data_IF_081646545519
#
_entry.id   IF_081646545519
#
_cell.length_a   1.000
_cell.length_b   1.000
_cell.length_c   1.000
_cell.angle_alpha   90.00
_cell.angle_beta   90.00
_cell.angle_gamma   90.00
#
_symmetry.space_group_name_H-M   'P 1'
#
loop_
_entity.id
_entity.type
_entity.pdbx_description
1 polymer ?
#
# COMPACT_ATOMS: atom_id res chain seq x y z
N UNK A 1 1.86 -30.64 -2.52
CA UNK A 1 0.84 -30.42 -1.30
C UNK A 1 0.59 -29.22 -0.67
N UNK A 2 1.62 -29.02 0.15
CA UNK A 2 1.66 -27.51 0.94
C UNK A 2 1.90 -26.08 0.12
N UNK A 3 2.67 -25.99 -1.21
CA UNK A 3 2.29 -24.77 -1.82
C UNK A 3 0.91 -24.59 -2.17
N UNK A 4 0.41 -25.62 -2.75
CA UNK A 4 -1.02 -25.58 -3.09
C UNK A 4 -1.81 -24.85 -1.87
N UNK A 5 -2.27 -25.36 -1.04
CA UNK A 5 -2.37 -25.16 0.47
C UNK A 5 -2.50 -23.14 0.20
N UNK A 6 -1.14 -23.35 0.77
CA UNK A 6 -0.72 -21.39 0.83
C UNK A 6 -1.11 -20.85 0.09
N UNK A 7 -1.04 -21.45 -1.35
CA UNK A 7 -1.59 -20.11 -2.30
C UNK A 7 -3.26 -20.43 -2.81
N UNK A 8 -3.99 -21.32 -2.15
CA UNK A 8 -5.25 -21.21 -2.12
C UNK A 8 -5.74 -20.06 -1.00
N UNK A 9 -4.73 -20.31 0.30
CA UNK A 9 -5.09 -19.37 1.59
C UNK A 9 -4.45 -18.07 1.29
N UNK A 10 -3.10 -17.81 0.43
CA UNK A 10 -2.86 -16.36 0.14
C UNK A 10 -3.95 -16.07 -0.42
N UNK A 11 -4.32 -16.39 -1.75
CA UNK A 11 -5.55 -16.29 -3.06
C UNK A 11 -6.73 -15.86 -1.81
N UNK A 12 -7.72 -16.61 -0.98
CA UNK A 12 -8.03 -16.15 -0.18
C UNK A 12 -8.67 -15.08 0.79
N UNK A 13 -6.86 -15.06 1.26
CA UNK A 13 -6.60 -13.15 1.79
C UNK A 13 -6.49 -12.17 1.32
N UNK A 14 -6.21 -12.44 0.04
CA UNK A 14 -5.69 -10.97 -0.59
C UNK A 14 -6.56 -10.58 -1.75
N UNK A 15 -7.64 -11.58 -2.36
CA UNK A 15 -8.87 -11.85 -2.99
C UNK A 15 -8.04 -11.72 -4.02
N UNK A 16 -6.62 -12.21 -4.74
CA UNK A 16 -5.86 -12.70 -5.87
C UNK A 16 -6.71 -14.14 -6.48
N UNK A 17 -6.25 -14.11 -7.86
CA UNK A 17 -7.03 -15.95 -8.53
C UNK A 17 -5.52 -17.07 -8.19
N UNK A 18 -5.81 -17.85 -7.45
CA UNK A 18 -4.70 -18.79 -6.93
C UNK A 18 -3.97 -18.65 -8.43
N UNK A 19 -4.15 -19.40 -9.39
CA UNK A 19 -3.94 -19.77 -10.83
C UNK A 19 -2.64 -18.75 -10.88
N UNK A 20 -3.15 -17.76 -10.90
CA UNK A 20 -2.32 -16.18 -11.01
C UNK A 20 -1.02 -16.27 -9.58
N UNK A 21 -1.53 -16.42 -9.07
CA UNK A 21 0.15 -16.87 -7.15
C UNK A 21 0.53 -17.50 -8.09
N UNK A 22 -0.13 -18.79 -8.12
CA UNK A 22 0.56 -19.89 -8.71
C UNK A 22 1.64 -20.23 -9.94
N UNK A 23 1.34 -19.03 -11.02
CA UNK A 23 2.18 -18.71 -12.12
C UNK A 23 3.15 -17.44 -11.72
N UNK A 24 3.04 -16.79 -10.81
CA UNK A 24 3.79 -15.93 -10.45
C UNK A 24 5.22 -16.70 -9.68
N UNK A 25 4.49 -17.71 -8.35
CA UNK A 25 5.40 -18.48 -8.31
C UNK A 25 6.83 -19.42 -8.68
N UNK A 26 6.13 -19.56 -9.97
CA UNK A 26 6.79 -20.30 -11.13
C UNK A 26 7.54 -19.59 -11.67
N UNK A 27 7.23 -18.65 -11.66
CA UNK A 27 8.32 -17.50 -12.70
C UNK A 27 9.25 -17.05 -11.87
N UNK A 28 9.06 -16.86 -10.64
CA UNK A 28 10.15 -16.16 -9.73
C UNK A 28 11.15 -17.37 -9.52
N UNK A 29 10.45 -18.60 -8.71
CA UNK A 29 10.95 -19.79 -8.09
C UNK A 29 10.99 -20.90 -8.59
N UNK A 30 10.05 -21.21 -9.37
CA UNK A 30 10.14 -22.41 -9.71
C UNK A 30 11.22 -22.29 -11.81
N UNK A 31 10.73 -23.78 -12.65
CA UNK A 31 11.34 -23.84 -13.63
C UNK A 31 11.04 -22.94 -15.35
N UNK A 32 9.30 -22.17 -14.84
CA UNK A 32 9.18 -21.61 -15.80
C UNK A 32 10.43 -20.03 -15.48
N UNK A 33 10.92 -19.66 -14.78
CA UNK A 33 11.90 -18.51 -15.09
C UNK A 33 12.22 -18.84 -16.58
N UNK A 34 12.85 -19.94 -17.09
CA UNK A 34 13.46 -19.86 -18.36
C UNK A 34 12.49 -19.43 -19.70
N UNK A 35 10.93 -19.60 -19.76
CA UNK A 35 10.09 -18.86 -20.26
C UNK A 35 9.59 -17.80 -19.93
N UNK A 36 9.70 -17.10 -18.60
CA UNK A 36 10.06 -15.31 -18.53
C UNK A 36 10.84 -14.53 -18.93
N UNK A 37 12.19 -15.29 -18.90
CA UNK A 37 13.53 -15.07 -19.63
C UNK A 37 13.40 -14.70 -20.87
N UNK A 38 12.37 -15.88 -21.79
CA UNK A 38 12.19 -15.73 -23.16
C UNK A 38 10.92 -14.87 -23.57
N UNK A 39 9.59 -14.51 -22.88
CA UNK A 39 8.80 -13.38 -22.84
C UNK A 39 9.63 -12.02 -22.45
N UNK A 40 10.76 -11.91 -21.71
CA UNK A 40 11.38 -10.80 -21.29
C UNK A 40 12.24 -10.01 -22.56
N UNK A 41 12.90 -11.09 -23.17
CA UNK A 41 13.82 -10.83 -24.27
C UNK A 41 12.43 -10.90 -25.51
N UNK A 42 11.67 -11.56 -25.72
CA UNK A 42 10.73 -10.93 -26.52
C UNK A 42 10.00 -9.81 -26.22
N UNK A 43 9.89 -9.46 -25.57
CA UNK A 43 9.22 -7.68 -24.71
C UNK A 43 10.04 -6.80 -25.18
N UNK A 44 11.49 -7.17 -24.70
CA UNK A 44 12.46 -6.03 -25.38
C UNK A 44 12.57 -5.95 -26.57
N UNK A 45 12.48 -7.08 -27.58
CA UNK A 45 12.62 -6.91 -28.83
C UNK A 45 11.37 -6.06 -29.51
N UNK A 46 10.32 -6.57 -29.19
CA UNK A 46 9.23 -6.00 -29.35
C UNK A 46 8.88 -4.35 -28.75
N UNK A 47 9.37 -4.01 -27.90
CA UNK A 47 9.76 -2.69 -26.90
C UNK A 47 10.79 -1.95 -28.00
N UNK A 48 11.79 -2.11 -28.21
CA UNK A 48 12.44 -1.63 -29.37
C UNK A 48 12.05 -1.65 -30.99
N UNK A 49 10.49 -2.16 -31.34
CA UNK A 49 10.20 -1.55 -32.52
C UNK A 49 8.89 -0.55 -32.10
N UNK A 50 8.22 -0.93 -31.21
CA UNK A 50 7.40 -0.24 -30.32
C UNK A 50 7.70 0.99 -29.54
N UNK A 51 8.70 2.10 -30.06
CA UNK A 51 8.96 3.39 -29.00
C UNK A 51 8.06 4.20 -28.73
N UNK A 52 6.99 3.46 -28.47
CA UNK A 52 6.54 4.59 -26.67
C UNK A 52 7.65 4.13 -25.43
N UNK A 53 7.90 5.77 -25.02
CA UNK A 53 8.42 5.44 -24.03
C UNK A 53 7.36 4.78 -22.89
N UNK A 54 7.63 3.59 -22.32
CA UNK A 54 6.73 2.96 -21.32
C UNK A 54 6.92 4.06 -20.09
N UNK A 55 5.69 4.83 -20.33
CA UNK A 55 5.40 5.68 -19.01
C UNK A 55 4.63 4.86 -18.24
N UNK A 56 6.15 4.76 -17.10
CA UNK A 56 5.33 3.97 -15.91
C UNK A 56 4.14 4.22 -15.82
N UNK A 57 3.02 3.15 -15.34
CA UNK A 57 1.99 4.12 -14.81
C UNK A 57 1.69 4.59 -14.22
N UNK A 58 1.82 6.26 -14.31
CA UNK A 58 1.73 7.02 -13.12
C UNK A 58 0.97 6.90 -11.89
N UNK A 59 0.90 6.99 -10.50
CA UNK A 59 0.35 6.38 -9.82
C UNK A 59 -1.00 7.83 -9.58
N UNK A 60 -2.32 6.99 -9.98
CA UNK A 60 -3.32 8.29 -10.05
C UNK A 60 -3.22 9.66 -9.17
N UNK A 61 -2.35 8.89 -7.99
CA UNK A 61 -2.37 10.75 -7.26
C UNK A 61 -1.64 11.64 -8.05
N UNK A 62 -0.67 10.89 -8.78
CA UNK A 62 0.06 12.16 -9.57
C UNK A 62 -0.52 13.22 -10.58
N UNK A 63 -1.49 13.02 -10.78
CA UNK A 63 -2.47 14.17 -11.49
C UNK A 63 -3.09 14.69 -10.85
N UNK A 64 -3.22 14.59 -9.72
CA UNK A 64 -3.85 15.38 -8.33
C UNK A 64 -3.49 16.45 -7.85
N UNK A 65 -1.87 16.09 -8.21
CA UNK A 65 -0.84 17.38 -7.63
C UNK A 65 -0.34 18.23 -8.57
N UNK A 66 -0.26 19.82 -7.81
CA UNK A 66 -0.25 20.46 -9.05
C UNK A 66 1.33 20.23 -10.06
N UNK A 67 0.87 20.33 -11.32
CA UNK A 67 2.45 19.80 -11.87
C UNK A 67 3.30 20.72 -12.45
N UNK A 68 2.99 21.76 -11.85
CA UNK A 68 4.66 22.77 -11.71
C UNK A 68 5.59 22.25 -10.33
N UNK A 69 4.85 22.42 -9.27
CA UNK A 69 4.98 21.80 -7.86
C UNK A 69 5.96 20.09 -8.01
N UNK A 70 5.16 19.26 -8.64
CA UNK A 70 5.61 17.96 -9.23
C UNK A 70 7.10 18.36 -9.61
N UNK A 71 6.88 19.06 -10.53
CA UNK A 71 8.41 19.33 -11.77
C UNK A 71 9.52 19.79 -11.02
N UNK A 72 9.07 20.68 -10.19
CA UNK A 72 10.04 21.71 -9.36
C UNK A 72 10.56 20.83 -8.04
N UNK A 73 9.74 19.69 -7.32
CA UNK A 73 10.23 18.82 -6.53
C UNK A 73 11.06 17.50 -6.82
N UNK A 74 11.13 17.34 -8.49
CA UNK A 74 10.76 15.74 -8.80
C UNK A 74 10.28 14.72 -7.79
N UNK A 75 8.61 15.32 -7.64
CA UNK A 75 8.00 14.32 -7.11
C UNK A 75 7.65 13.03 -7.03
N UNK A 76 7.38 12.93 -8.44
CA UNK A 76 7.57 11.49 -8.92
C UNK A 76 8.16 10.54 -9.11
N UNK A 77 9.37 11.32 -9.33
CA UNK A 77 10.72 10.14 -9.38
C UNK A 77 11.24 9.88 -7.77
N UNK A 78 11.17 11.07 -6.94
CA UNK A 78 11.13 10.69 -5.70
C UNK A 78 10.51 9.60 -4.79
N UNK A 79 9.14 9.85 -5.29
CA UNK A 79 8.32 8.57 -4.95
C UNK A 79 8.68 7.60 -5.13
N UNK A 80 8.82 7.36 -6.42
CA UNK A 80 9.16 5.80 -7.07
C UNK A 80 10.63 5.71 -6.61
N UNK A 81 11.56 6.35 -6.35
CA UNK A 81 12.88 6.23 -5.39
C UNK A 81 12.65 5.68 -4.31
N UNK A 82 11.89 6.03 -3.29
CA UNK A 82 11.10 5.68 -2.00
C UNK A 82 10.51 4.38 -1.62
N UNK A 83 9.52 3.75 -2.85
CA UNK A 83 9.04 2.96 -3.19
C UNK A 83 9.91 1.53 -3.85
N UNK A 84 11.22 2.00 -4.21
CA UNK A 84 11.55 1.04 -4.82
C UNK A 84 12.45 -0.19 -3.94
N UNK A 85 12.30 -1.17 -3.46
CA UNK A 85 12.67 -2.21 -3.39
C UNK A 85 13.08 -3.29 -3.80
N UNK A 86 14.65 -3.15 -3.88
CA UNK A 86 15.56 -4.52 -4.39
C UNK A 86 15.07 -5.36 -4.37
N UNK A 87 15.28 -6.22 -5.74
CA UNK A 87 14.92 -8.00 -5.65
C UNK A 87 15.38 -8.92 -5.03
N UNK A 88 16.61 -9.00 -4.55
CA UNK A 88 17.74 -9.08 -3.82
C UNK A 88 16.97 -9.26 -1.80
N UNK A 89 16.42 -7.53 -1.47
CA UNK A 89 15.73 -7.53 -0.23
C UNK A 89 14.54 -8.45 -0.53
N UNK A 90 13.84 -8.41 -1.58
CA UNK A 90 12.20 -9.14 -1.62
C UNK A 90 12.31 -10.33 -1.27
N UNK A 91 13.83 -11.19 -1.81
CA UNK A 91 13.91 -12.51 -1.65
C UNK A 91 13.66 -12.84 -0.43
N UNK A 92 14.05 -12.37 0.64
CA UNK A 92 13.97 -12.97 2.29
C UNK A 92 12.55 -11.72 2.76
N UNK A 93 12.44 -12.58 4.04
CA UNK A 93 11.10 -11.79 4.54
C UNK A 93 12.20 -10.97 5.68
N UNK A 94 12.94 -11.14 6.23
CA UNK A 94 13.74 -10.51 7.26
C UNK A 94 14.50 -9.59 6.76
N UNK A 95 15.01 -9.54 5.55
CA UNK A 95 15.30 -8.38 4.58
C UNK A 95 14.21 -7.45 4.08
N UNK A 96 13.51 -7.82 4.01
CA UNK A 96 12.01 -7.18 3.40
C UNK A 96 11.35 -6.16 4.69
N UNK A 97 11.45 -7.00 6.13
CA UNK A 97 11.04 -6.29 7.20
C UNK A 97 11.62 -5.27 7.90
N UNK A 98 13.55 -5.39 7.35
CA UNK A 98 13.98 -4.76 8.32
C UNK A 98 14.23 -3.36 6.90
N UNK A 99 14.01 -3.63 5.69
CA UNK A 99 13.73 -2.68 4.30
C UNK A 99 12.80 -1.89 5.06
N UNK A 100 11.62 -2.32 5.04
CA UNK A 100 10.29 -1.37 5.54
C UNK A 100 10.36 -0.41 6.37
N UNK A 101 10.84 -1.32 7.88
CA UNK A 101 11.58 -0.17 9.16
C UNK A 101 12.39 0.54 8.47
N UNK A 102 13.74 0.87 7.63
CA UNK A 102 14.30 1.25 7.40
C UNK A 102 13.37 2.58 6.61
N UNK A 103 12.94 2.78 6.31
CA UNK A 103 12.02 3.67 5.12
C UNK A 103 11.50 4.66 5.86
N UNK A 104 10.63 5.91 5.54
CA UNK A 104 10.77 6.75 5.62
C UNK A 104 8.77 7.19 6.65
N UNK A 105 8.62 5.59 5.77
CA UNK A 105 7.07 4.98 6.17
C UNK A 105 6.44 5.39 7.30
N UNK A 106 6.98 4.60 8.21
CA UNK A 106 6.59 4.95 9.47
C UNK A 106 6.87 5.97 10.47
N UNK A 107 7.78 6.88 10.41
CA UNK A 107 8.09 8.59 10.90
C UNK A 107 6.85 9.04 9.96
N UNK A 108 7.18 9.21 9.13
CA UNK A 108 5.88 9.89 8.29
C UNK A 108 4.51 9.36 8.81
N UNK A 109 3.60 8.47 8.89
CA UNK A 109 2.73 7.82 9.70
C UNK A 109 2.22 8.36 10.86
N UNK A 110 3.51 8.37 11.69
CA UNK A 110 3.51 8.90 12.83
C UNK A 110 2.98 10.68 13.05
N UNK A 111 4.03 11.15 12.16
CA UNK A 111 3.74 12.85 12.21
C UNK A 111 2.68 13.25 11.75
N UNK A 112 1.68 11.92 10.60
CA UNK A 112 0.46 12.42 10.13
C UNK A 112 -0.53 12.37 11.17
N UNK A 113 -0.46 11.29 12.23
CA UNK A 113 -1.21 10.97 13.19
C UNK A 113 -1.33 11.52 14.36
N UNK A 114 -0.09 12.06 14.83
CA UNK A 114 -0.07 13.10 15.64
C UNK A 114 -0.42 14.79 15.34
N UNK A 115 -0.03 14.70 14.38
CA UNK A 115 -0.65 16.14 13.81
C UNK A 115 -2.66 16.31 14.17
N UNK A 116 -2.72 15.24 13.68
CA UNK A 116 -4.44 14.76 13.69
C UNK A 116 -5.17 14.62 14.82
N UNK A 117 -4.24 14.31 15.63
CA UNK A 117 -4.32 13.79 17.49
C UNK A 117 -4.53 15.22 18.29
N UNK A 118 -3.60 15.66 18.13
CA UNK A 118 -2.28 16.97 18.98
C UNK A 118 -3.89 18.01 18.63
N UNK A 119 -4.72 17.85 17.29
CA UNK A 119 -5.98 18.84 17.39
C UNK A 119 -7.35 18.48 17.96
N UNK A 120 -7.08 17.47 18.56
CA UNK A 120 -8.11 16.82 19.90
C UNK A 120 -7.25 16.82 21.39
N UNK A 121 -6.00 17.68 21.28
CA UNK A 121 -5.97 17.15 22.86
C UNK A 121 -5.24 15.70 23.37
N UNK A 122 -5.59 14.90 22.25
CA UNK A 122 -4.97 13.63 21.89
C UNK A 122 -3.58 13.36 22.14
N UNK A 123 -2.81 12.46 22.70
CA UNK A 123 -1.78 12.32 22.51
C UNK A 123 -1.97 10.06 21.92
N UNK A 124 -1.30 10.32 20.87
CA UNK A 124 -1.73 8.46 20.14
C UNK A 124 -0.27 7.88 21.02
N UNK A 125 -0.82 6.35 21.61
CA UNK A 125 0.20 5.63 21.85
C UNK A 125 0.76 4.41 21.08
N UNK A 126 1.81 3.88 20.71
CA UNK A 126 2.15 2.77 19.74
C UNK A 126 2.36 1.63 20.25
N UNK A 127 1.51 0.52 21.00
CA UNK A 127 2.12 -0.19 22.06
C UNK A 127 3.12 -1.42 20.65
N UNK A 128 2.72 -1.61 19.80
CA UNK A 128 3.00 -2.40 18.94
C UNK A 128 4.91 -1.81 18.31
N UNK A 129 4.68 -0.28 18.23
CA UNK A 129 6.40 0.34 18.09
C UNK A 129 7.27 0.14 19.21
N UNK A 130 7.03 -0.57 20.33
CA UNK A 130 7.86 -0.70 20.98
C UNK A 130 9.03 -1.32 20.49
N UNK A 131 10.53 -1.04 20.60
CA UNK A 131 11.80 -1.43 20.55
C UNK A 131 12.10 -2.95 20.59
N UNK A 132 11.65 -3.75 22.21
CA UNK A 132 12.12 -4.94 22.37
C UNK A 132 10.74 -5.80 21.36
N UNK A 133 9.54 -5.09 21.18
CA UNK A 133 8.58 -5.96 20.55
C UNK A 133 9.25 -6.15 18.40
N UNK A 134 9.14 -4.80 18.49
CA UNK A 134 10.39 -4.77 16.94
C UNK A 134 11.31 -5.45 16.48
N UNK A 135 11.98 -5.60 17.39
CA UNK A 135 13.67 -6.35 17.68
C UNK A 135 13.16 -7.73 17.55
N UNK A 136 12.22 -8.39 18.60
CA UNK A 136 11.61 -9.88 18.40
C UNK A 136 11.38 -10.18 17.12
N UNK A 137 10.36 -9.14 16.59
CA UNK A 137 9.38 -9.26 15.54
C UNK A 137 10.56 -9.45 14.06
N UNK A 138 12.12 -8.87 14.37
CA UNK A 138 12.79 -8.86 13.06
C UNK A 138 13.45 -9.89 13.20
N UNK A 139 13.51 -10.74 14.66
CA UNK A 139 14.21 -12.27 14.60
C UNK A 139 12.76 -13.38 14.34
N UNK A 140 11.55 -13.36 14.35
CA UNK A 140 11.10 -14.04 14.19
C UNK A 140 11.46 -14.59 12.53
N UNK A 141 10.83 -16.13 12.66
CA UNK A 141 10.76 -16.95 10.89
C UNK A 141 9.78 -16.06 10.35
N UNK A 142 10.04 -15.96 8.93
CA UNK A 142 8.59 -15.44 8.29
C UNK A 142 7.57 -16.02 7.93
N UNK A 143 7.40 -17.49 8.31
CA UNK A 143 6.14 -18.17 8.70
C UNK A 143 5.62 -18.47 10.26
N UNK A 144 6.01 -17.32 11.17
CA UNK A 144 5.58 -16.75 11.98
C UNK A 144 4.97 -15.74 11.47
N UNK A 145 4.73 -15.05 10.32
CA UNK A 145 4.11 -13.99 10.11
C UNK A 145 3.22 -13.97 9.10
N UNK A 146 3.33 -15.04 8.26
CA UNK A 146 2.03 -15.77 7.44
C UNK A 146 2.23 -17.18 7.81
N UNK A 147 1.28 -18.06 8.03
CA UNK A 147 0.98 -19.33 7.95
C UNK A 147 -0.20 -19.62 7.58
N UNK A 148 -0.71 -21.08 6.72
CA UNK A 148 -1.62 -21.54 6.57
C UNK A 148 -2.80 -20.12 6.10
N UNK A 149 -1.98 -19.44 5.45
CA UNK A 149 -2.86 -18.37 4.74
C UNK A 149 -3.28 -17.02 5.88
N UNK A 150 -3.11 -17.25 7.06
CA UNK A 150 -2.78 -16.38 8.49
C UNK A 150 -2.15 -15.34 8.44
N UNK A 151 -1.97 -14.11 7.77
CA UNK A 151 -1.37 -13.01 8.40
C UNK A 151 -1.40 -12.49 9.79
N UNK A 152 -0.32 -12.57 10.90
CA UNK A 152 0.57 -12.14 11.99
C UNK A 152 0.04 -13.33 12.74
N UNK A 153 -0.08 -14.94 11.98
CA UNK A 153 -0.13 -15.67 12.91
C UNK A 153 0.54 -16.22 14.32
N UNK A 154 1.66 -15.71 14.73
CA UNK A 154 2.15 -15.32 16.34
C UNK A 154 1.10 -14.71 16.82
N UNK A 155 0.65 -13.57 16.41
CA UNK A 155 -0.31 -12.41 17.20
C UNK A 155 -1.53 -13.29 17.55
N UNK A 156 -2.04 -13.78 16.35
CA UNK A 156 -3.05 -14.79 16.56
C UNK A 156 -2.98 -15.83 17.59
N UNK A 157 -2.09 -16.87 17.29
CA UNK A 157 -1.58 -17.43 18.61
C UNK A 157 -1.53 -17.29 19.93
N UNK A 158 -0.93 -15.82 19.98
CA UNK A 158 -0.85 -15.77 21.27
C UNK A 158 -1.92 -15.02 22.11
N UNK A 159 -3.08 -14.66 21.22
CA UNK A 159 -4.02 -13.74 21.69
C UNK A 159 -5.54 -15.14 22.07
N UNK A 160 -5.07 -16.23 21.77
CA UNK A 160 -5.78 -17.19 22.19
C UNK A 160 -6.02 -17.35 23.66
N UNK A 161 -7.33 -17.72 23.92
CA UNK A 161 -8.16 -17.50 25.38
C UNK A 161 -8.38 -15.50 25.74
N UNK A 162 -7.71 -14.72 25.18
CA UNK A 162 -7.86 -13.65 25.14
C UNK A 162 -9.21 -13.23 24.26
N UNK A 163 -9.01 -13.41 23.33
CA UNK A 163 -10.18 -12.68 22.17
C UNK A 163 -11.33 -13.75 21.76
N UNK A 164 -12.38 -13.98 21.19
CA UNK A 164 -13.02 -14.50 20.96
C UNK A 164 -12.47 -15.09 19.45
N UNK A 165 -12.85 -16.52 19.19
CA UNK A 165 -12.19 -17.09 17.99
C UNK A 165 -12.82 -16.22 16.84
N UNK A 166 -14.14 -15.95 16.80
CA UNK A 166 -14.37 -15.37 15.65
C UNK A 166 -13.65 -13.86 15.24
N UNK A 167 -12.95 -13.39 16.16
CA UNK A 167 -12.20 -12.12 16.15
C UNK A 167 -10.65 -12.38 15.88
N UNK A 168 -10.53 -13.13 16.95
CA UNK A 168 -9.17 -13.98 16.85
C UNK A 168 -8.69 -14.33 15.11
N UNK A 169 -9.71 -15.40 14.62
CA UNK A 169 -9.41 -15.52 13.64
C UNK A 169 -9.85 -15.36 11.87
N UNK A 170 -10.31 -13.62 12.29
CA UNK A 170 -11.32 -12.93 10.72
C UNK A 170 -10.15 -13.00 9.98
N UNK A 171 -10.67 -13.20 8.76
CA UNK A 171 -9.75 -12.93 7.41
C UNK A 171 -9.80 -11.52 7.08
N UNK A 172 -10.85 -10.93 6.68
CA UNK A 172 -10.96 -9.75 6.53
C UNK A 172 -10.51 -8.91 7.06
N UNK A 173 -10.03 -7.73 6.23
CA UNK A 173 -9.61 -6.32 6.67
C UNK A 173 -10.82 -5.69 6.18
N UNK A 174 -10.83 -4.85 7.36
CA UNK A 174 -11.85 -3.69 7.33
C UNK A 174 -11.44 -2.75 6.32
N UNK A 175 -12.36 -1.95 5.30
CA UNK A 175 -11.89 -1.14 4.21
C UNK A 175 -12.67 0.02 4.54
N UNK A 176 -11.87 0.90 5.36
CA UNK A 176 -12.50 2.54 5.61
C UNK A 176 -12.77 3.17 4.21
N UNK A 177 -12.52 2.82 3.24
CA UNK A 177 -12.92 3.88 2.22
C UNK A 177 -14.59 4.66 1.85
N UNK A 178 -15.33 3.29 2.38
CA UNK A 178 -16.54 4.02 2.78
C UNK A 178 -16.86 5.37 3.51
N UNK A 179 -16.76 5.10 4.82
CA UNK A 179 -16.33 5.94 5.88
C UNK A 179 -15.83 7.32 5.79
N UNK A 180 -14.57 7.20 4.87
CA UNK A 180 -13.75 8.29 4.24
C UNK A 180 -14.66 8.91 3.55
N UNK A 181 -15.29 8.64 3.18
CA UNK A 181 -16.03 9.25 1.65
C UNK A 181 -17.54 9.60 2.42
N UNK A 182 -18.18 9.57 3.36
CA UNK A 182 -19.71 9.71 4.13
C UNK A 182 -18.84 10.77 5.11
N UNK A 183 -17.50 10.47 5.45
CA UNK A 183 -17.27 11.72 6.47
C UNK A 183 -16.78 13.05 5.97
N UNK A 184 -16.10 13.13 4.52
CA UNK A 184 -15.88 13.97 3.66
C UNK A 184 -17.01 14.65 2.89
N UNK A 185 -17.65 13.36 2.48
CA UNK A 185 -19.03 14.41 1.39
C UNK A 185 -19.91 14.43 2.31
N UNK A 186 -20.48 14.11 3.68
CA UNK A 186 -21.31 14.04 4.54
C UNK A 186 -21.10 15.19 5.81
N UNK A 187 -20.26 15.17 6.41
CA UNK A 187 -19.96 15.86 7.36
C UNK A 187 -18.83 16.82 7.66
N UNK A 188 -18.04 16.91 6.19
CA UNK A 188 -17.30 17.92 6.26
C UNK A 188 -17.48 18.45 4.58
N UNK A 189 -18.56 18.72 4.58
CA UNK A 189 -19.03 18.87 2.96
C UNK A 189 -18.62 20.59 2.48
N UNK A 190 -18.82 21.48 3.95
CA UNK A 190 -18.80 22.88 3.75
C UNK A 190 -17.17 23.06 3.67
N UNK A 191 -16.70 22.22 4.55
CA UNK A 191 -15.03 22.79 4.21
C UNK A 191 -14.17 22.49 3.33
N UNK A 192 -14.89 21.44 2.25
CA UNK A 192 -14.65 21.19 1.01
C UNK A 192 -14.81 22.39 -0.45
N UNK A 193 -16.34 22.40 0.30
CA UNK A 193 -16.27 23.89 -1.23
C UNK A 193 -15.76 24.86 -0.61
N UNK A 194 -15.70 25.28 0.58
CA UNK A 194 -14.80 26.31 1.15
C UNK A 194 -13.50 26.16 0.43
N UNK A 195 -12.71 24.77 0.64
CA UNK A 195 -11.84 25.01 0.02
C UNK A 195 -11.18 24.83 -1.56
N UNK A 196 -12.42 24.13 -2.48
CA UNK A 196 -12.17 24.39 -3.37
C UNK A 196 -12.92 25.49 -4.37
N UNK A 197 -13.31 26.06 -3.48
CA UNK A 197 -14.65 27.44 -4.49
C UNK A 197 -13.72 28.54 -3.90
N UNK A 198 -13.97 28.72 -2.47
CA UNK A 198 -13.23 29.95 -1.94
C UNK A 198 -12.09 30.23 -1.44
N UNK A 199 -11.45 29.21 -0.80
CA UNK A 199 -10.07 29.61 -0.20
C UNK A 199 -9.24 28.74 -1.46
N UNK A 200 -9.47 28.52 -2.64
CA UNK A 200 -8.43 27.90 -4.02
C UNK A 200 -7.46 28.17 -3.74
N UNK A 201 -7.13 29.18 -4.07
CA UNK A 201 -5.50 30.02 -4.10
C UNK A 201 -5.15 29.11 -2.92
N UNK A 202 -5.23 28.94 -2.11
CA UNK A 202 -4.52 28.47 -0.80
C UNK A 202 -3.52 27.27 -1.03
N UNK A 203 -4.69 26.19 -1.79
CA UNK A 203 -4.54 25.26 -1.90
C UNK A 203 -4.05 24.72 -3.64
N UNK A 204 -4.02 26.12 -4.15
CA UNK A 204 -3.74 25.96 -5.87
C UNK A 204 -2.04 25.19 -6.15
N UNK A 205 -0.97 26.35 -5.11
CA UNK A 205 -0.32 25.78 -5.39
C UNK A 205 0.61 24.30 -4.70
N UNK A 206 0.04 23.69 -4.41
CA UNK A 206 -0.16 21.69 -4.06
C UNK A 206 -1.04 21.16 -4.99
N UNK A 207 -1.91 21.51 -5.18
CA UNK A 207 -2.92 20.88 -5.93
C UNK A 207 -3.45 21.25 -7.25
N UNK A 208 -3.42 20.26 -8.20
CA UNK A 208 -4.06 20.57 -9.58
C UNK A 208 -5.87 20.65 -9.25
N UNK A 209 -5.92 21.94 -9.20
CA UNK A 209 -7.32 22.33 -8.81
C UNK A 209 -8.16 21.86 -10.16
N UNK A 210 -8.01 21.84 -11.19
CA UNK A 210 -8.96 21.66 -12.32
C UNK A 210 -9.54 20.09 -12.35
N UNK A 211 -8.49 19.21 -12.31
CA UNK A 211 -8.36 17.83 -11.74
C UNK A 211 -9.20 17.27 -10.61
N UNK A 212 -8.95 17.70 -9.27
CA UNK A 212 -9.76 17.77 -8.25
C UNK A 212 -10.85 18.28 -8.08
N UNK A 213 -11.48 19.45 -8.88
CA UNK A 213 -12.78 19.61 -9.22
C UNK A 213 -12.99 18.68 -9.93
N UNK A 214 -12.80 18.20 -11.12
CA UNK A 214 -13.45 16.68 -11.98
C UNK A 214 -13.54 15.73 -11.11
N UNK A 215 -12.84 15.36 -10.18
CA UNK A 215 -13.00 14.49 -9.19
C UNK A 215 -13.90 14.32 -8.69
N UNK A 216 -14.23 15.32 -7.67
CA UNK A 216 -14.76 15.42 -6.36
C UNK A 216 -16.27 16.20 -7.30
N UNK A 217 -16.83 16.89 -8.05
CA UNK A 217 -17.49 16.37 -9.61
C UNK A 217 -18.20 15.38 -9.26
N UNK A 218 -17.52 14.00 -10.19
CA UNK A 218 -17.67 12.95 -10.29
C UNK A 218 -18.13 11.99 -9.07
N UNK A 219 -17.51 12.83 -7.88
CA UNK A 219 -17.68 12.04 -6.56
C UNK A 219 -19.23 12.33 -5.90
N UNK A 220 -19.99 13.25 -5.85
CA UNK A 220 -21.17 14.18 -5.68
C UNK A 220 -22.12 13.55 -6.81
N UNK A 221 -21.73 13.26 -7.91
CA UNK A 221 -22.74 12.53 -8.75
C UNK A 221 -23.29 11.28 -8.39
N UNK A 222 -24.66 11.19 -8.24
CA UNK A 222 -25.00 9.92 -8.25
C UNK A 222 -24.78 8.96 -9.03
N UNK A 223 -24.07 7.51 -8.98
CA UNK A 223 -23.76 6.48 -10.07
C UNK A 223 -24.91 5.92 -10.84
#
# INVERSE_FOLDING_TARGET
LELWRELRSAANTYGEGMLSLYFKFLTIYGPAWRIARVRSMARRVVGKVRRRPAQAARAAWTGLVNPELARRTDLAERFHRSGHMPIAVSASEALTHRWLLSTGLVPHAFEVLDKAAANFGVEPRYPFWDKPLVEFCLALPGEEKLKDGFGRHVLRRAMQGVLPPAVQWRRDKIDFTANLVKGMLGNHRELLDRLLISDSERIAPYVNLPEVNAVSARLLSPP
#
